data_IF_439445509037
#
_entry.id   IF_439445509037
#
_cell.length_a   1.000
_cell.length_b   1.000
_cell.length_c   1.000
_cell.angle_alpha   90.00
_cell.angle_beta   90.00
_cell.angle_gamma   90.00
#
_symmetry.space_group_name_H-M   'P 1'
#
loop_
_entity.id
_entity.type
_entity.pdbx_description
1 polymer ?
#
# COMPACT_ATOMS: atom_id res chain seq x y z
N UNK A 1 10.90 0.91 18.65
CA UNK A 1 11.09 2.24 17.44
C UNK A 1 11.22 1.34 15.93
N UNK A 2 10.45 0.41 15.96
CA UNK A 2 10.85 -0.43 14.82
C UNK A 2 8.93 -0.51 14.31
N UNK A 3 8.14 -0.70 14.76
CA UNK A 3 6.42 -0.41 14.66
C UNK A 3 6.08 0.59 14.64
N UNK A 4 6.48 1.80 14.42
CA UNK A 4 5.80 2.83 13.97
C UNK A 4 5.83 3.28 11.88
N UNK A 5 6.51 2.67 11.61
CA UNK A 5 7.27 2.96 9.94
C UNK A 5 5.99 1.99 9.56
N UNK A 6 4.79 1.06 9.99
CA UNK A 6 4.53 0.24 9.20
C UNK A 6 2.98 1.30 8.87
N UNK A 7 2.54 1.43 10.55
CA UNK A 7 1.64 2.85 9.91
C UNK A 7 1.76 4.25 9.35
N UNK A 8 2.78 4.89 9.42
CA UNK A 8 3.28 5.76 8.73
C UNK A 8 3.32 5.09 7.05
N UNK A 9 3.77 4.27 6.67
CA UNK A 9 3.50 3.59 5.34
C UNK A 9 2.26 3.34 5.24
N UNK A 10 0.94 2.62 5.61
CA UNK A 10 0.46 2.64 5.26
C UNK A 10 -0.91 4.05 4.90
N UNK A 11 -0.85 4.92 5.91
CA UNK A 11 -1.35 6.63 5.78
C UNK A 11 -0.51 7.22 4.80
N UNK A 12 0.81 6.69 4.38
CA UNK A 12 1.41 7.54 3.10
C UNK A 12 0.60 6.90 1.91
N UNK A 13 1.18 5.06 1.79
CA UNK A 13 0.05 4.88 0.46
C UNK A 13 -1.54 5.42 0.53
N UNK A 14 -2.36 5.13 1.44
CA UNK A 14 -3.96 5.48 1.70
C UNK A 14 -3.80 7.33 1.41
N UNK A 15 -2.32 7.83 0.91
CA UNK A 15 -3.14 9.30 0.83
C UNK A 15 -4.03 9.96 2.04
N UNK A 16 -3.52 9.46 3.38
CA UNK A 16 -4.12 10.15 4.72
C UNK A 16 -3.32 11.05 5.12
N UNK A 17 -1.85 11.74 4.76
CA UNK A 17 -0.85 12.53 5.68
C UNK A 17 -1.28 13.38 4.83
N UNK A 18 -0.62 14.08 5.75
CA UNK A 18 -0.76 15.64 5.29
C UNK A 18 0.58 16.14 4.51
N UNK A 19 0.31 17.32 3.89
CA UNK A 19 1.61 17.66 2.95
C UNK A 19 3.04 17.69 3.80
N UNK A 20 2.95 18.54 5.17
CA UNK A 20 4.06 18.36 6.16
C UNK A 20 4.84 16.90 6.28
N UNK A 21 3.80 16.40 6.44
CA UNK A 21 4.25 14.62 6.69
C UNK A 21 4.78 13.63 5.56
N UNK A 22 3.82 13.68 4.73
CA UNK A 22 4.69 13.52 3.08
C UNK A 22 6.10 14.17 2.93
N UNK A 23 6.33 15.43 2.94
CA UNK A 23 7.38 15.71 2.90
C UNK A 23 8.38 14.81 3.44
N UNK A 24 8.00 14.43 5.03
CA UNK A 24 8.86 13.81 5.60
C UNK A 24 9.18 12.61 5.42
N UNK A 25 8.49 11.60 5.02
CA UNK A 25 8.36 10.28 4.40
C UNK A 25 9.36 10.25 3.10
N UNK A 26 9.02 11.58 2.12
CA UNK A 26 9.81 11.35 1.22
C UNK A 26 11.30 12.00 1.26
N UNK A 27 11.74 12.36 2.37
CA UNK A 27 12.97 12.43 3.12
C UNK A 27 13.26 11.23 3.41
N UNK A 28 12.36 10.46 4.21
CA UNK A 28 13.17 9.32 4.57
C UNK A 28 13.64 8.51 3.29
N UNK A 29 12.18 7.95 2.88
CA UNK A 29 12.61 7.35 1.33
C UNK A 29 13.90 8.13 0.46
N UNK A 30 14.56 8.76 0.71
CA UNK A 30 16.09 9.02 0.46
C UNK A 30 17.12 8.65 1.29
N UNK A 31 16.94 8.64 2.36
CA UNK A 31 17.81 8.67 3.87
C UNK A 31 17.81 7.22 3.85
N UNK A 32 16.78 6.53 3.85
CA UNK A 32 16.55 5.61 5.12
C UNK A 32 16.13 4.06 3.46
N UNK A 33 17.41 3.60 3.34
CA UNK A 33 17.08 2.50 2.99
C UNK A 33 16.05 1.30 2.71
N UNK A 34 16.23 1.26 4.51
CA UNK A 34 15.30 -0.18 5.19
C UNK A 34 14.01 0.59 4.92
N UNK A 35 13.75 1.15 5.10
CA UNK A 35 12.32 2.08 5.07
C UNK A 35 11.83 2.05 3.65
N UNK A 36 12.70 2.86 2.76
CA UNK A 36 12.22 2.70 1.52
C UNK A 36 12.29 1.62 0.83
N UNK A 37 12.77 0.17 1.02
CA UNK A 37 12.71 -1.40 0.61
C UNK A 37 11.18 -1.75 1.47
N UNK A 38 10.93 -1.59 2.77
CA UNK A 38 9.71 -2.10 3.66
C UNK A 38 8.38 -1.01 2.59
N UNK A 39 8.69 0.44 2.28
CA UNK A 39 7.51 0.71 1.71
C UNK A 39 7.43 0.07 0.16
N UNK A 40 7.83 -0.06 -0.39
CA UNK A 40 8.08 -0.62 -2.05
C UNK A 40 7.41 -2.01 -1.62
N UNK A 41 7.93 -3.39 -0.65
CA UNK A 41 7.19 -4.40 -0.36
C UNK A 41 5.91 -4.72 -0.15
N UNK A 42 5.46 -3.26 1.38
CA UNK A 42 3.92 -3.10 1.58
C UNK A 42 3.42 -2.53 0.09
N UNK A 43 3.75 -2.19 -1.00
CA UNK A 43 2.75 -1.26 -1.58
C UNK A 43 3.16 -2.70 -2.81
N UNK A 44 3.66 -3.65 -2.92
CA UNK A 44 3.41 -4.33 -3.56
C UNK A 44 2.72 -5.81 -2.99
N UNK A 45 2.43 -6.18 -2.19
CA UNK A 45 1.50 -6.74 -1.13
C UNK A 45 0.66 -6.04 -1.57
N UNK A 46 0.35 -4.97 -1.39
CA UNK A 46 -1.38 -4.49 -1.62
C UNK A 46 -1.62 -4.19 -2.77
N UNK A 47 -0.93 -4.16 -4.05
CA UNK A 47 -1.19 -4.23 -5.29
C UNK A 47 -1.47 -6.03 -5.76
N UNK A 48 -0.69 -6.90 -5.34
CA UNK A 48 -1.12 -7.85 -5.73
C UNK A 48 -2.11 -8.48 -4.89
N UNK A 49 -2.46 -8.00 -3.26
CA UNK A 49 -3.64 -8.38 -3.15
C UNK A 49 -4.97 -7.49 -3.59
N UNK A 50 -4.93 -6.66 -4.05
CA UNK A 50 -6.29 -5.99 -4.58
C UNK A 50 -6.70 -6.39 -6.34
N UNK A 51 -5.48 -6.99 -7.03
CA UNK A 51 -5.67 -7.86 -8.12
C UNK A 51 -6.32 -9.08 -7.87
N UNK A 52 -5.89 -9.61 -6.40
CA UNK A 52 -6.93 -10.83 -6.32
C UNK A 52 -7.99 -10.46 -5.94
N UNK A 53 -8.43 -9.82 -5.12
CA UNK A 53 -9.90 -9.55 -4.52
C UNK A 53 -10.67 -9.28 -5.97
N UNK A 54 -9.72 -8.02 -6.84
CA UNK A 54 -10.61 -7.62 -7.96
C UNK A 54 -11.12 -9.18 -9.00
N UNK A 55 -9.80 -9.39 -9.22
CA UNK A 55 -10.20 -11.40 -9.78
C UNK A 55 -11.15 -11.73 -9.50
N UNK A 56 -11.54 -12.35 -7.72
CA UNK A 56 -12.69 -13.03 -7.39
C UNK A 56 -13.96 -12.65 -7.82
N UNK A 57 -13.66 -10.86 -7.88
CA UNK A 57 -14.51 -10.12 -7.71
C UNK A 57 -15.33 -10.35 -9.21
N UNK A 58 -14.79 -10.46 -10.10
CA UNK A 58 -14.68 -10.64 -11.33
C UNK A 58 -15.45 -11.85 -11.62
N UNK A 59 -14.84 -13.15 -11.32
CA UNK A 59 -15.01 -14.74 -11.49
C UNK A 59 -16.54 -14.69 -11.12
N UNK A 60 -17.35 -14.42 -9.76
CA UNK A 60 -18.53 -14.07 -9.08
C UNK A 60 -19.36 -13.22 -9.66
N UNK A 61 -19.20 -12.09 -10.39
CA UNK A 61 -20.34 -11.44 -11.35
C UNK A 61 -20.21 -12.13 -12.63
N UNK A 62 -19.33 -13.07 -13.09
CA UNK A 62 -19.13 -14.26 -14.58
C UNK A 62 -20.24 -15.00 -13.82
N UNK A 63 -20.15 -15.62 -12.77
CA UNK A 63 -20.99 -16.78 -12.28
C UNK A 63 -22.66 -16.52 -12.22
N UNK A 64 -23.06 -15.51 -11.29
CA UNK A 64 -24.55 -14.84 -11.67
C UNK A 64 -25.07 -14.34 -12.58
N UNK A 65 -24.27 -13.68 -13.92
CA UNK A 65 -24.73 -13.18 -14.99
C UNK A 65 -25.16 -14.90 -16.26
N UNK A 66 -24.22 -15.89 -15.41
CA UNK A 66 -24.87 -17.35 -16.23
C UNK A 66 -25.60 -18.55 -15.70
N UNK A 67 -26.45 -17.56 -14.30
CA UNK A 67 -28.04 -18.01 -14.01
C UNK A 67 -28.69 -17.67 -14.22
#
# INVERSE_FOLDING_TARGET
MKEDYIYIIEEYLNNNLSSNERTKVEQLLKTDKDFSNKLYLTKDLNEKLSNRKTREFYLNLKKMSQT
#
